data_IF_701086250607
#
_entry.id   IF_701086250607
#
_cell.length_a   1.000
_cell.length_b   1.000
_cell.length_c   1.000
_cell.angle_alpha   90.00
_cell.angle_beta   90.00
_cell.angle_gamma   90.00
#
_symmetry.space_group_name_H-M   'P 1'
#
loop_
_entity.id
_entity.type
_entity.pdbx_description
1 polymer ?
#
# COMPACT_ATOMS: atom_id res chain seq x y z
N UNK A 1 11.76 18.99 -9.97
CA UNK A 1 12.41 17.96 -10.13
C UNK A 1 11.31 16.93 -8.95
N UNK A 2 10.47 15.90 -9.42
CA UNK A 2 9.48 15.39 -8.27
C UNK A 2 10.55 14.32 -7.55
N UNK A 3 10.45 13.98 -7.15
CA UNK A 3 11.34 13.56 -6.33
C UNK A 3 10.46 12.40 -5.62
N UNK A 4 8.87 12.62 -5.33
CA UNK A 4 8.40 11.55 -4.61
C UNK A 4 7.26 11.03 -5.39
N UNK A 5 7.49 9.37 -5.15
CA UNK A 5 6.11 8.90 -6.40
C UNK A 5 4.86 7.98 -5.60
N UNK A 6 3.97 7.54 -6.30
CA UNK A 6 2.68 7.48 -6.07
C UNK A 6 2.38 6.31 -6.39
N UNK A 7 2.71 5.18 -6.06
CA UNK A 7 1.65 3.89 -6.79
C UNK A 7 0.64 3.34 -6.43
N UNK A 8 -0.54 3.42 -6.68
CA UNK A 8 -1.89 2.53 -5.98
C UNK A 8 -2.08 1.61 -6.59
N UNK A 9 -2.22 0.43 -5.86
CA UNK A 9 -2.56 -0.82 -6.91
C UNK A 9 -3.70 -1.69 -5.76
N UNK A 10 -4.83 -1.93 -7.04
CA UNK A 10 -5.82 -2.37 -6.43
C UNK A 10 -5.96 -3.79 -6.30
N UNK A 11 -5.84 -4.23 -5.06
CA UNK A 11 -5.82 -5.92 -4.77
C UNK A 11 -7.26 -6.12 -3.90
N UNK A 12 -7.24 -7.99 -3.93
CA UNK A 12 -8.68 -8.34 -3.46
C UNK A 12 -8.57 -8.49 -1.85
N UNK A 13 -7.12 -8.97 -1.52
CA UNK A 13 -7.44 -9.17 -0.14
C UNK A 13 -5.99 -8.27 0.29
N UNK A 14 -5.99 -7.25 0.97
CA UNK A 14 -4.92 -6.63 1.71
C UNK A 14 -3.92 -7.79 3.08
N UNK A 15 -4.98 -8.11 3.68
CA UNK A 15 -4.37 -9.66 4.27
C UNK A 15 -3.27 -10.42 3.52
N UNK A 16 -4.06 -11.32 2.42
CA UNK A 16 -2.95 -11.73 1.36
C UNK A 16 -1.73 -11.14 1.04
N UNK A 17 -2.08 -9.57 0.61
CA UNK A 17 -1.09 -8.55 -0.39
C UNK A 17 0.07 -8.57 0.81
N UNK A 18 -0.13 -7.95 2.20
CA UNK A 18 0.61 -7.97 3.05
C UNK A 18 2.08 -8.22 2.78
N UNK A 19 1.65 -9.62 2.81
CA UNK A 19 2.41 -10.39 3.50
C UNK A 19 3.83 -10.46 1.96
N UNK A 20 3.17 -10.32 1.03
CA UNK A 20 3.64 -10.64 -0.40
C UNK A 20 3.90 -9.58 -0.71
N UNK A 21 3.96 -8.34 -0.44
CA UNK A 21 4.95 -7.45 -0.74
C UNK A 21 5.29 -6.83 0.11
N UNK A 22 5.33 -7.50 1.56
CA UNK A 22 6.37 -7.11 2.13
C UNK A 22 7.84 -7.83 1.79
N UNK A 23 7.40 -8.66 1.21
CA UNK A 23 8.48 -9.74 0.93
C UNK A 23 9.17 -9.31 -0.17
N UNK A 24 8.42 -8.63 -1.06
CA UNK A 24 8.99 -8.35 -2.70
C UNK A 24 9.77 -7.22 -2.48
N UNK A 25 9.19 -6.45 -1.40
CA UNK A 25 9.60 -4.67 -1.39
C UNK A 25 10.75 -4.91 -0.27
N UNK A 26 10.89 -6.03 0.47
CA UNK A 26 11.95 -6.11 1.34
C UNK A 26 11.20 -5.41 3.00
N UNK A 27 10.33 -4.83 2.89
CA UNK A 27 10.05 -3.97 4.01
C UNK A 27 8.37 -4.06 4.25
N UNK A 28 8.33 -3.86 5.57
CA UNK A 28 7.29 -4.06 6.13
C UNK A 28 6.18 -2.85 6.32
N UNK A 29 4.58 -2.72 5.53
CA UNK A 29 3.72 -1.34 5.61
C UNK A 29 3.71 -0.74 6.73
N UNK A 30 3.65 0.26 6.71
CA UNK A 30 4.22 1.05 7.90
C UNK A 30 2.57 2.03 8.48
N UNK A 31 2.21 1.89 7.14
CA UNK A 31 0.49 2.35 7.81
C UNK A 31 -0.82 1.89 7.18
N UNK A 32 -1.87 1.41 7.88
CA UNK A 32 -3.22 1.54 7.65
C UNK A 32 -4.19 1.63 7.95
N UNK A 33 -4.96 2.32 6.54
CA UNK A 33 -6.02 3.09 6.92
C UNK A 33 -7.44 2.37 6.27
N UNK A 34 -8.63 2.51 6.91
CA UNK A 34 -9.89 2.33 6.15
C UNK A 34 -10.46 3.75 6.04
N UNK A 35 -10.88 4.18 4.43
CA UNK A 35 -11.53 4.70 4.33
C UNK A 35 -13.09 4.69 4.09
N UNK A 36 -13.92 5.04 5.64
CA UNK A 36 -15.40 4.08 5.45
C UNK A 36 -16.33 5.03 4.15
N UNK A 37 -15.95 5.97 4.11
CA UNK A 37 -16.88 7.12 3.57
C UNK A 37 -16.85 6.46 1.87
N UNK A 38 -15.73 5.74 1.46
CA UNK A 38 -16.01 4.86 0.15
C UNK A 38 -15.31 3.68 0.13
N UNK A 39 -15.84 2.97 0.99
CA UNK A 39 -15.88 1.77 1.70
C UNK A 39 -14.31 1.12 0.59
N UNK A 40 -13.27 1.61 1.58
CA UNK A 40 -11.83 0.88 0.40
C UNK A 40 -10.94 1.20 1.65
N UNK A 41 -10.29 -0.25 2.16
CA UNK A 41 -9.43 -0.15 2.69
C UNK A 41 -7.94 0.48 2.07
N UNK A 42 -7.09 0.56 2.90
CA UNK A 42 -5.65 0.58 2.37
C UNK A 42 -4.26 0.10 3.38
N UNK A 43 -3.24 0.30 2.24
CA UNK A 43 -1.78 -0.27 3.27
C UNK A 43 -1.27 0.26 2.71
N UNK A 44 -0.07 0.86 3.18
CA UNK A 44 1.09 1.92 3.13
C UNK A 44 2.28 1.42 3.20
N UNK A 45 3.18 1.07 1.45
CA UNK A 45 4.66 0.56 2.10
C UNK A 45 5.47 1.99 1.36
N UNK A 46 6.82 2.40 2.09
CA UNK A 46 7.53 3.12 1.55
C UNK A 46 8.75 2.51 1.23
N UNK A 47 9.28 2.75 -0.07
CA UNK A 47 10.73 2.12 -0.47
C UNK A 47 11.33 3.25 -1.14
N UNK A 48 12.19 3.67 -0.52
CA UNK A 48 13.20 5.04 -0.75
C UNK A 48 12.23 5.89 -0.94
N UNK A 49 12.09 6.87 -1.99
CA UNK A 49 11.36 8.05 -2.09
C UNK A 49 10.24 7.26 -2.82
N UNK A 50 9.32 6.22 -2.80
CA UNK A 50 8.25 5.67 -3.38
C UNK A 50 7.12 5.35 -2.45
N UNK A 51 6.17 5.86 -2.67
CA UNK A 51 5.18 5.33 -2.11
C UNK A 51 4.27 4.19 -2.47
N UNK A 52 3.85 2.95 -2.02
CA UNK A 52 3.06 2.08 -2.38
C UNK A 52 2.02 2.14 -1.47
N UNK A 53 0.82 2.14 -2.13
CA UNK A 53 -0.38 2.39 -1.41
C UNK A 53 -1.17 0.66 -2.61
N UNK A 54 -2.01 -0.25 -1.26
CA UNK A 54 -1.98 -0.74 -1.75
C UNK A 54 -4.40 -0.90 -1.41
N UNK A 55 -4.79 -0.96 -2.18
CA UNK A 55 -6.05 -0.10 -2.02
C UNK A 55 -7.39 -2.10 -2.33
N UNK A 56 -7.95 -2.24 -1.19
CA UNK A 56 -9.29 -3.36 -0.95
C UNK A 56 -10.81 -2.63 -1.22
N UNK A 57 -11.20 -2.74 -2.00
CA UNK A 57 -12.68 -2.17 -1.91
C UNK A 57 -13.29 -3.45 -1.09
#
# INVERSE_FOLDING_TARGET
MKKLEHIGIAVKSLENSKQIFADILGTDAYKMEAVQSENVNTLFFQVGDTKIELLES
#
